data_IF_659500345128
#
_entry.id   IF_659500345128
#
_cell.length_a   1.000
_cell.length_b   1.000
_cell.length_c   1.000
_cell.angle_alpha   90.00
_cell.angle_beta   90.00
_cell.angle_gamma   90.00
#
_symmetry.space_group_name_H-M   'P 1'
#
loop_
_entity.id
_entity.type
_entity.pdbx_description
1 polymer ?
#
# COMPACT_ATOMS: atom_id res chain seq x y z
N UNK A 1 6.19 3.11 -5.40
CA UNK A 1 5.41 2.85 -3.75
C UNK A 1 5.99 3.80 -3.05
N UNK A 2 7.21 3.91 -3.01
CA UNK A 2 7.58 5.02 -1.80
C UNK A 2 7.03 6.26 -1.33
N UNK A 3 6.15 6.87 -2.61
CA UNK A 3 5.93 8.62 -2.44
C UNK A 3 4.38 9.22 -1.62
N UNK A 4 3.72 7.81 -1.94
CA UNK A 4 2.37 7.96 -1.38
C UNK A 4 1.34 6.76 -0.99
N UNK A 5 0.61 7.08 -0.23
CA UNK A 5 -0.46 5.66 -0.58
C UNK A 5 -2.01 6.70 -1.04
N UNK A 6 -2.74 6.40 -1.24
CA UNK A 6 -4.13 6.86 -1.02
C UNK A 6 -3.90 8.38 -2.14
N UNK A 7 -4.84 7.44 -3.25
CA UNK A 7 -5.61 8.95 -3.77
C UNK A 7 -6.70 9.29 -3.53
N UNK A 8 -6.81 10.37 -2.22
CA UNK A 8 -7.64 11.27 -2.27
C UNK A 8 -6.43 12.06 -1.76
N UNK A 9 -6.54 13.21 -3.08
CA UNK A 9 -5.15 14.18 -2.67
C UNK A 9 -5.60 15.49 -1.31
N UNK A 10 -6.58 15.32 -1.18
CA UNK A 10 -7.14 15.71 0.21
C UNK A 10 -7.43 15.43 1.46
N UNK A 11 -7.05 14.33 1.61
CA UNK A 11 -7.13 12.92 3.02
C UNK A 11 -6.00 13.23 3.58
N UNK A 12 -4.89 12.73 3.01
CA UNK A 12 -3.77 12.04 3.12
C UNK A 12 -2.30 12.71 3.29
N UNK A 13 -2.61 13.86 2.27
CA UNK A 13 -1.47 14.57 1.87
C UNK A 13 -1.03 15.90 1.70
N UNK A 14 -1.79 16.43 2.36
CA UNK A 14 -2.31 17.85 2.79
C UNK A 14 -2.34 18.42 1.49
N UNK A 15 -2.96 18.21 0.39
CA UNK A 15 -2.92 18.50 -0.89
C UNK A 15 -2.07 18.53 -1.79
N UNK A 16 -1.10 17.79 -1.49
CA UNK A 16 0.36 17.29 -2.54
C UNK A 16 -0.09 16.13 -3.22
N UNK A 17 -0.18 16.84 -4.64
CA UNK A 17 -0.77 15.36 -5.33
C UNK A 17 -0.01 14.23 -5.53
N UNK A 18 0.25 13.27 -5.79
CA UNK A 18 0.82 12.33 -6.13
C UNK A 18 1.71 11.82 -7.60
N UNK A 19 3.04 11.82 -7.20
CA UNK A 19 3.72 11.51 -8.56
C UNK A 19 3.30 10.89 -9.37
N UNK A 20 2.84 11.61 -10.66
CA UNK A 20 1.94 10.52 -11.79
C UNK A 20 3.49 9.99 -12.54
N UNK A 21 4.26 9.99 -12.04
CA UNK A 21 5.63 9.61 -12.85
C UNK A 21 6.72 8.84 -11.33
N UNK A 22 6.77 7.50 -12.25
CA UNK A 22 7.93 6.53 -11.48
C UNK A 22 9.23 7.52 -11.09
N UNK A 23 9.70 7.25 -9.53
CA UNK A 23 10.40 8.85 -9.29
C UNK A 23 11.94 7.80 -9.56
N UNK A 24 13.19 8.33 -10.07
CA UNK A 24 14.36 7.46 -9.94
C UNK A 24 14.87 6.69 -8.72
N UNK A 25 15.23 5.56 -8.49
CA UNK A 25 16.36 5.44 -7.26
C UNK A 25 14.81 4.66 -6.50
N UNK A 26 13.75 4.88 -6.65
CA UNK A 26 12.43 3.94 -5.81
C UNK A 26 12.61 2.46 -5.64
N UNK A 27 13.43 2.23 -6.88
CA UNK A 27 13.70 0.33 -6.67
C UNK A 27 14.73 -0.06 -5.97
N UNK A 28 15.71 0.74 -5.07
CA UNK A 28 15.83 0.58 -3.89
C UNK A 28 15.46 -0.12 -2.58
N UNK A 29 14.98 -0.46 -2.10
CA UNK A 29 14.21 -1.35 -1.13
C UNK A 29 15.40 -1.11 0.08
N UNK A 30 14.75 -0.83 0.92
CA UNK A 30 15.64 -0.93 2.57
C UNK A 30 14.90 -1.65 3.63
N UNK A 31 15.18 -2.60 4.35
CA UNK A 31 14.45 -2.98 5.60
C UNK A 31 14.19 -1.93 6.52
N UNK A 32 13.46 -1.96 7.53
CA UNK A 32 12.55 -0.50 7.91
C UNK A 32 12.47 0.89 7.19
N UNK A 33 12.63 0.99 6.16
CA UNK A 33 12.40 2.18 5.53
C UNK A 33 11.38 2.54 5.43
N UNK A 34 11.42 4.02 5.34
CA UNK A 34 9.61 4.93 5.73
C UNK A 34 8.81 4.38 3.91
N UNK A 35 7.71 4.39 3.74
CA UNK A 35 6.68 3.71 2.79
C UNK A 35 5.57 4.64 3.52
N UNK A 36 4.69 5.14 2.28
CA UNK A 36 3.60 5.58 2.66
C UNK A 36 3.37 6.39 4.12
N UNK A 37 4.51 7.50 4.61
CA UNK A 37 4.26 8.22 6.04
C UNK A 37 4.18 7.19 7.04
N UNK A 38 3.55 6.42 6.87
CA UNK A 38 2.84 5.85 8.40
C UNK A 38 3.24 3.90 7.99
N UNK A 39 3.75 3.36 7.37
CA UNK A 39 4.22 2.51 7.04
C UNK A 39 5.95 2.09 6.54
N UNK A 40 6.34 1.25 7.52
CA UNK A 40 8.03 1.11 7.12
C UNK A 40 7.55 -0.41 6.46
N UNK A 41 8.90 -0.73 5.66
CA UNK A 41 9.48 -2.22 4.45
C UNK A 41 9.96 -3.07 5.94
N UNK A 42 9.08 -4.11 5.75
CA UNK A 42 8.70 -4.75 7.06
C UNK A 42 9.83 -6.09 5.84
N UNK A 43 9.22 -6.24 4.63
CA UNK A 43 9.73 -7.88 3.76
C UNK A 43 10.25 -7.33 2.65
N UNK A 44 11.02 -7.56 1.72
CA UNK A 44 11.05 -7.38 0.08
C UNK A 44 11.72 -8.38 -0.93
N UNK A 45 11.47 -8.61 -1.41
CA UNK A 45 11.77 -9.51 -2.95
C UNK A 45 12.02 -9.01 -4.39
N UNK A 46 12.91 -7.85 -4.17
CA UNK A 46 13.16 -7.14 -5.56
C UNK A 46 12.25 -8.17 -7.00
N UNK A 47 11.35 -7.55 -7.51
CA UNK A 47 10.91 -7.76 -8.74
C UNK A 47 9.58 -8.90 -8.33
N UNK A 48 9.68 -9.02 -7.59
CA UNK A 48 7.94 -10.41 -6.87
C UNK A 48 7.76 -9.71 -5.58
N UNK A 49 7.99 -9.49 -4.96
CA UNK A 49 6.74 -9.19 -3.34
C UNK A 49 7.69 -7.71 -2.50
N UNK A 50 6.70 -7.21 -1.80
CA UNK A 50 7.02 -5.76 -1.05
C UNK A 50 5.84 -5.89 0.23
N UNK A 51 6.48 -6.28 1.01
CA UNK A 51 5.48 -6.40 2.57
C UNK A 51 5.74 -5.22 3.40
N UNK A 52 4.83 -4.44 3.86
CA UNK A 52 4.74 -2.99 4.57
C UNK A 52 3.92 -3.37 5.77
N UNK A 53 4.51 -2.54 7.40
CA UNK A 53 4.25 -2.95 8.31
C UNK A 53 3.73 -1.57 8.80
N UNK A 54 2.88 -0.99 9.45
CA UNK A 54 2.38 0.46 10.17
C UNK A 54 3.83 0.28 11.12
N UNK A 55 3.74 1.42 11.53
CA UNK A 55 5.37 2.09 12.14
C UNK A 55 5.14 1.48 13.56
N UNK A 56 6.04 0.91 14.13
CA UNK A 56 5.83 0.57 15.52
C UNK A 56 4.93 1.43 16.49
N UNK A 57 5.61 2.70 16.12
CA UNK A 57 5.16 3.91 17.09
C UNK A 57 3.11 4.03 16.89
N UNK A 58 2.74 3.71 15.91
CA UNK A 58 0.85 3.55 15.86
C UNK A 58 0.84 2.06 16.64
N UNK A 59 1.53 1.17 15.82
CA UNK A 59 0.68 -0.22 16.68
C UNK A 59 0.51 -0.54 17.97
N UNK A 60 -0.02 0.60 18.61
CA UNK A 60 -0.51 0.88 19.97
C UNK A 60 -2.14 0.78 19.73
N UNK A 61 -2.16 1.72 18.78
CA UNK A 61 -4.16 1.93 18.37
C UNK A 61 -4.64 0.79 17.31
N UNK A 62 -3.51 0.12 16.69
CA UNK A 62 -3.87 -0.80 15.51
C UNK A 62 -2.26 -1.36 15.05
N UNK A 63 -2.81 -2.45 14.81
CA UNK A 63 -1.61 -2.85 13.39
C UNK A 63 -2.35 -3.26 12.41
N UNK A 64 -1.17 -2.97 11.37
CA UNK A 64 -1.34 -3.59 9.70
C UNK A 64 -0.30 -4.07 9.19
N UNK A 65 -0.29 -5.00 8.26
CA UNK A 65 0.56 -5.60 7.73
C UNK A 65 0.15 -5.72 6.00
N UNK A 66 0.70 -5.09 4.77
CA UNK A 66 0.31 -4.67 3.24
C UNK A 66 1.31 -5.39 2.74
N UNK A 67 0.73 -6.52 1.80
CA UNK A 67 1.63 -7.52 1.30
C UNK A 67 1.42 -7.01 -0.20
N UNK A 68 2.52 -6.49 -1.40
CA UNK A 68 2.11 -6.84 -2.28
C UNK A 68 2.78 -7.90 -3.21
N UNK A 69 2.63 -8.38 -4.16
CA UNK A 69 2.75 -9.10 -4.45
C UNK A 69 2.57 -9.77 -6.21
N UNK A 70 3.75 -9.91 -7.04
CA UNK A 70 3.75 -9.97 -8.51
C UNK A 70 3.74 -11.53 -8.76
N UNK A 71 2.11 -11.60 -9.20
CA UNK A 71 1.96 -13.06 -9.96
C UNK A 71 2.38 -12.92 -11.60
N UNK A 72 3.09 -14.16 -11.79
CA UNK A 72 2.92 -14.06 -13.36
C UNK A 72 1.44 -15.20 -13.71
N UNK A 73 1.07 -14.33 -14.99
CA UNK A 73 -0.34 -14.71 -15.76
C UNK A 73 0.20 -15.70 -17.09
N UNK A 74 -0.29 -16.73 -17.28
CA UNK A 74 -0.14 -17.26 -18.00
C UNK A 74 -0.33 -16.49 -19.35
N UNK A 75 -0.78 -15.88 -19.87
CA UNK A 75 -1.28 -14.78 -20.94
C UNK A 75 0.03 -13.73 -21.46
N UNK A 76 1.04 -14.18 -20.88
CA UNK A 76 2.71 -13.52 -20.47
C UNK A 76 2.49 -12.07 -20.36
N UNK A 77 1.51 -11.61 -19.01
CA UNK A 77 1.43 -10.81 -18.50
C UNK A 77 2.11 -10.58 -16.76
N UNK A 78 1.81 -9.86 -15.56
CA UNK A 78 1.57 -10.52 -14.23
C UNK A 78 0.27 -9.69 -14.08
N UNK A 79 0.23 -10.13 -12.77
CA UNK A 79 -0.96 -9.95 -11.70
C UNK A 79 -0.22 -9.28 -10.64
N UNK A 80 -1.03 -8.20 -10.30
CA UNK A 80 -0.39 -7.21 -8.92
C UNK A 80 -1.59 -8.09 -7.83
N UNK A 81 -1.25 -8.39 -6.79
CA UNK A 81 -2.23 -9.11 -5.58
C UNK A 81 -1.57 -8.14 -4.63
N UNK A 82 -2.72 -7.75 -3.68
CA UNK A 82 -2.46 -7.02 -2.44
C UNK A 82 -3.15 -7.82 -1.92
N UNK A 83 -2.57 -8.25 -0.20
CA UNK A 83 -3.34 -8.67 0.89
C UNK A 83 -2.94 -7.50 1.94
N UNK A 84 -4.22 -7.43 2.91
CA UNK A 84 -3.77 -6.58 3.63
C UNK A 84 -4.51 -7.65 4.93
N UNK A 85 -3.69 -7.91 6.45
CA UNK A 85 -3.90 -7.96 7.38
C UNK A 85 -3.94 -7.19 8.36
N UNK A 86 -5.35 -6.54 9.27
CA UNK A 86 -4.80 -5.75 9.69
C UNK A 86 -5.94 -6.23 11.71
N UNK A 87 -5.02 -6.19 12.56
CA UNK A 87 -5.24 -6.10 14.14
C UNK A 87 -6.15 -4.50 14.79
N UNK A 88 -7.52 -4.91 14.73
CA UNK A 88 -8.12 -3.68 15.18
C UNK A 88 -7.87 -3.46 16.64
N UNK A 89 -8.65 -2.72 16.75
CA UNK A 89 -8.49 -2.13 18.16
C UNK A 89 -9.59 -2.86 19.23
N UNK A 90 -9.37 -3.45 20.03
CA UNK A 90 -10.73 -4.41 20.97
C UNK A 90 -11.94 -3.34 21.54
N UNK A 91 -11.76 -2.54 21.35
CA UNK A 91 -12.65 -1.15 22.16
C UNK A 91 -14.06 -1.18 21.13
N UNK A 92 -14.97 -0.64 21.59
CA UNK A 92 -16.40 -0.27 20.70
C UNK A 92 -16.13 0.32 19.77
N UNK A 93 -14.88 1.49 19.33
CA UNK A 93 -14.56 2.17 18.39
C UNK A 93 -14.12 0.91 17.13
N UNK A 94 -13.62 0.62 17.59
CA UNK A 94 -12.73 -1.05 16.71
C UNK A 94 -14.26 -1.81 15.96
N UNK A 95 -14.95 -2.31 16.68
CA UNK A 95 -15.87 -2.99 16.13
C UNK A 95 -16.80 -1.72 14.95
N UNK A 96 -16.94 -0.81 15.01
CA UNK A 96 -17.34 0.66 13.72
C UNK A 96 -16.31 0.76 12.59
N UNK A 97 -14.99 0.35 13.42
CA UNK A 97 -14.47 0.43 12.09
C UNK A 97 -13.86 -0.63 11.17
N UNK A 98 -14.29 -1.97 12.24
CA UNK A 98 -14.33 -3.10 11.57
C UNK A 98 -15.59 -3.56 10.50
N UNK A 99 -16.40 -2.79 10.70
CA UNK A 99 -17.78 -2.46 9.91
C UNK A 99 -17.46 -1.59 8.23
N UNK A 100 -16.85 -0.61 9.00
CA UNK A 100 -16.89 0.57 7.62
C UNK A 100 -15.66 0.52 7.34
N UNK A 101 -14.46 0.43 8.05
CA UNK A 101 -13.32 0.05 7.26
C UNK A 101 -12.33 -0.57 5.82
N UNK A 102 -12.86 -1.56 5.93
CA UNK A 102 -13.27 -2.72 4.56
C UNK A 102 -13.61 -2.46 3.53
N UNK A 103 -15.01 -1.51 3.48
CA UNK A 103 -15.48 -0.81 2.14
C UNK A 103 -14.56 -0.05 1.70
N UNK A 104 -13.93 0.80 2.56
CA UNK A 104 -13.83 2.25 2.49
C UNK A 104 -12.11 1.69 1.95
N UNK A 105 -10.96 1.05 2.11
CA UNK A 105 -9.61 0.21 2.02
C UNK A 105 -10.05 -0.45 0.81
N UNK A 106 -11.30 -0.95 0.26
CA UNK A 106 -11.45 -1.70 -1.00
C UNK A 106 -11.97 -0.96 -1.38
N UNK A 107 -12.63 0.15 -1.93
CA UNK A 107 -12.74 1.18 -2.86
C UNK A 107 -11.28 1.74 -2.98
N UNK A 108 -10.65 2.11 -2.34
CA UNK A 108 -9.38 2.82 -2.46
C UNK A 108 -8.11 1.89 -3.04
N UNK A 109 -7.93 0.51 -2.35
CA UNK A 109 -7.01 -0.13 -2.90
C UNK A 109 -7.34 -0.21 -4.43
N UNK A 110 -8.78 -0.70 -4.96
CA UNK A 110 -9.16 -1.15 -6.20
C UNK A 110 -8.91 0.22 -7.21
N UNK A 111 -8.80 1.34 -6.36
CA UNK A 111 -8.39 2.60 -7.66
C UNK A 111 -7.10 2.86 -7.44
N UNK A 112 -6.10 2.79 -5.95
CA UNK A 112 -4.27 2.41 -6.01
C UNK A 112 -3.64 1.42 -7.08
N UNK A 113 -4.59 0.12 -7.18
CA UNK A 113 -4.16 -1.20 -8.33
C UNK A 113 -4.11 -0.57 -9.35
N UNK A 114 -5.53 0.18 -10.33
CA UNK A 114 -6.07 0.41 -11.27
C UNK A 114 -4.76 1.72 -11.74
N UNK A 115 -3.87 2.39 -10.76
CA UNK A 115 -3.10 3.42 -11.12
C UNK A 115 -1.66 2.61 -10.97
N UNK A 116 -1.39 1.73 -10.36
CA UNK A 116 -0.37 0.86 -10.73
C UNK A 116 -0.63 0.16 -12.17
N UNK A 117 -1.31 -0.49 -12.22
CA UNK A 117 -1.41 -1.09 -14.17
C UNK A 117 -1.56 0.18 -14.87
N UNK A 118 -1.88 1.37 -14.73
CA UNK A 118 -1.42 2.13 -15.91
C UNK A 118 -0.12 2.55 -16.21
N UNK A 119 0.51 3.13 -14.98
CA UNK A 119 1.74 3.37 -14.47
C UNK A 119 2.83 2.88 -15.18
N UNK A 120 2.63 1.18 -14.93
CA UNK A 120 3.49 0.34 -15.41
C UNK A 120 3.07 -0.22 -17.20
N UNK A 121 2.04 -0.09 -17.32
CA UNK A 121 1.44 -0.38 -18.85
C UNK A 121 2.42 0.95 -19.76
N UNK A 122 2.49 2.39 -19.56
CA UNK A 122 3.13 3.13 -20.13
C UNK A 122 4.37 2.96 -19.85
N UNK A 123 5.17 2.06 -19.51
CA UNK A 123 6.22 1.88 -19.42
C UNK A 123 7.03 0.78 -20.53
N UNK A 124 6.54 -0.27 -20.78
CA UNK A 124 5.87 -1.12 -21.64
C UNK A 124 6.54 -0.56 -23.19
#
# INVERSE_FOLDING_TARGET
>A
MRVAPYSYDWIDNFGRQSPQKLIPGLDKLEMGQDVMMIFEIEDFEPGRSVTIRLKRKLRFVADAVISYVIVPSESGGCRLLVKILMDYPRWISGWLMRIFFPWGDLIMMRRQLMNFKRLAELKS
#
